data_IF_902218163803
#
_entry.id   IF_902218163803
#
_cell.length_a   1.000
_cell.length_b   1.000
_cell.length_c   1.000
_cell.angle_alpha   90.00
_cell.angle_beta   90.00
_cell.angle_gamma   90.00
#
_symmetry.space_group_name_H-M   'P 1'
#
loop_
_entity.id
_entity.type
_entity.pdbx_description
1 polymer ?
#
# COMPACT_ATOMS: atom_id res chain seq x y z
N UNK A 1 10.76 -40.70 5.31
CA UNK A 1 11.33 -39.47 4.79
C UNK A 1 9.48 -38.58 4.10
N UNK A 2 9.29 -37.97 4.40
CA UNK A 2 7.29 -37.26 3.71
C UNK A 2 8.31 -36.22 3.01
N UNK A 3 7.89 -36.01 1.46
CA UNK A 3 8.44 -35.53 0.16
C UNK A 3 7.57 -34.30 1.02
N UNK A 4 8.54 -33.15 1.09
CA UNK A 4 7.71 -31.56 1.34
C UNK A 4 7.04 -31.37 0.12
N UNK A 5 5.83 -30.83 -0.16
CA UNK A 5 4.67 -30.10 -0.85
C UNK A 5 5.71 -29.43 -1.81
N UNK A 6 6.41 -28.71 -1.75
CA UNK A 6 7.19 -27.77 -2.70
C UNK A 6 7.81 -28.58 -3.73
N UNK A 7 8.52 -30.05 -3.67
CA UNK A 7 8.81 -30.67 -4.51
C UNK A 7 7.50 -31.22 -5.32
N UNK A 8 6.26 -31.46 -5.18
CA UNK A 8 5.35 -31.88 -6.17
C UNK A 8 4.83 -30.67 -7.51
N UNK A 9 4.88 -29.41 -6.67
CA UNK A 9 5.02 -28.27 -7.17
C UNK A 9 6.08 -28.31 -8.68
N UNK A 10 6.62 -29.11 -9.48
CA UNK A 10 7.84 -29.06 -10.21
C UNK A 10 7.49 -29.93 -11.39
N UNK A 11 6.55 -30.51 -11.63
CA UNK A 11 5.83 -31.31 -12.81
C UNK A 11 4.86 -31.27 -13.35
N UNK A 12 4.64 -30.32 -13.93
CA UNK A 12 3.95 -29.82 -15.26
C UNK A 12 2.24 -30.99 -15.15
N UNK A 13 1.51 -31.51 -14.35
CA UNK A 13 0.38 -31.58 -14.53
C UNK A 13 -0.23 -31.57 -13.53
N UNK A 14 -1.20 -29.77 -13.31
CA UNK A 14 -2.13 -29.52 -13.85
C UNK A 14 -2.42 -28.18 -13.83
N UNK A 15 -1.81 -27.31 -14.19
CA UNK A 15 -2.16 -26.18 -14.91
C UNK A 15 -3.39 -25.58 -15.55
N UNK A 16 -4.61 -25.62 -14.90
CA UNK A 16 -5.73 -25.78 -15.93
C UNK A 16 -6.56 -24.31 -15.76
N UNK A 17 -6.07 -23.44 -16.03
CA UNK A 17 -6.29 -22.52 -15.80
C UNK A 17 -5.02 -21.29 -16.88
N UNK A 18 -5.65 -20.95 -18.13
CA UNK A 18 -4.45 -19.47 -18.18
C UNK A 18 -5.08 -18.13 -17.88
N UNK A 19 -4.51 -17.03 -17.20
CA UNK A 19 -4.54 -15.92 -16.98
C UNK A 19 -3.83 -15.18 -17.90
N UNK A 20 -4.56 -14.00 -19.09
CA UNK A 20 -3.54 -13.11 -19.63
C UNK A 20 -3.50 -11.95 -19.06
N UNK A 21 -2.70 -11.06 -19.21
CA UNK A 21 -2.08 -9.45 -18.91
C UNK A 21 -1.39 -9.26 -19.93
N UNK A 22 -1.57 -8.27 -20.71
CA UNK A 22 -0.77 -6.82 -21.27
C UNK A 22 0.06 -7.86 -22.62
N UNK A 23 -0.10 -8.74 -22.58
CA UNK A 23 0.49 -10.00 -23.48
C UNK A 23 1.22 -11.20 -23.02
N UNK A 24 1.54 -10.79 -21.35
CA UNK A 24 2.23 -12.66 -20.36
C UNK A 24 0.94 -13.32 -20.16
N UNK A 25 1.56 -14.57 -20.19
CA UNK A 25 0.28 -15.62 -20.15
C UNK A 25 1.26 -15.99 -18.86
N UNK A 26 0.21 -16.29 -17.99
CA UNK A 26 0.41 -17.12 -16.08
C UNK A 26 -0.25 -18.40 -15.85
N UNK A 27 0.17 -19.46 -16.43
CA UNK A 27 -0.23 -20.86 -16.03
C UNK A 27 -0.54 -21.15 -14.36
N UNK A 28 -1.84 -20.91 -14.27
CA UNK A 28 -2.25 -20.97 -12.66
C UNK A 28 -3.24 -22.42 -12.72
N UNK A 29 -2.95 -22.33 -10.93
CA UNK A 29 -4.17 -23.87 -10.65
C UNK A 29 -5.46 -22.82 -10.69
N UNK A 30 -6.73 -23.23 -11.06
CA UNK A 30 -8.22 -22.82 -11.22
C UNK A 30 -8.83 -23.25 -9.55
N UNK A 31 -8.10 -24.30 -8.76
CA UNK A 31 -8.59 -24.57 -7.48
C UNK A 31 -8.01 -23.52 -6.85
N UNK A 32 -6.94 -23.33 -6.80
CA UNK A 32 -6.48 -22.12 -5.52
C UNK A 32 -6.71 -20.71 -6.17
N UNK A 33 -6.78 -20.26 -7.34
CA UNK A 33 -7.53 -19.18 -7.91
C UNK A 33 -9.08 -18.91 -7.38
N UNK A 34 -9.45 -20.11 -7.11
CA UNK A 34 -10.72 -19.86 -7.45
C UNK A 34 -11.19 -19.49 -5.62
N UNK A 35 -10.44 -20.65 -4.86
CA UNK A 35 -10.76 -20.45 -4.03
C UNK A 35 -10.49 -18.92 -2.86
N UNK A 36 -9.67 -18.43 -3.47
CA UNK A 36 -9.01 -16.87 -3.55
C UNK A 36 -10.05 -15.65 -3.96
N UNK A 37 -10.71 -15.95 -4.63
CA UNK A 37 -11.28 -14.95 -5.65
C UNK A 37 -12.89 -14.97 -5.77
N UNK A 38 -13.78 -14.42 -5.50
CA UNK A 38 -15.47 -14.62 -5.43
C UNK A 38 -15.61 -14.30 -7.10
N UNK A 39 -14.71 -13.23 -7.31
CA UNK A 39 -14.73 -12.87 -8.96
C UNK A 39 -14.38 -13.78 -9.73
N UNK A 40 -13.57 -14.45 -9.77
CA UNK A 40 -12.87 -15.39 -10.93
C UNK A 40 -13.46 -16.67 -10.44
N UNK A 41 -13.68 -17.12 -9.09
CA UNK A 41 -14.86 -18.08 -8.60
C UNK A 41 -16.02 -18.22 -10.06
N UNK A 42 -16.57 -17.41 -9.61
CA UNK A 42 -17.96 -17.24 -10.59
C UNK A 42 -18.02 -17.26 -11.99
N UNK A 43 -16.42 -16.39 -12.62
CA UNK A 43 -16.25 -16.41 -14.10
C UNK A 43 -16.56 -18.45 -14.07
N UNK A 44 -16.35 -18.53 -13.50
CA UNK A 44 -15.82 -20.60 -13.73
C UNK A 44 -16.58 -21.33 -13.16
N UNK A 45 -17.72 -21.10 -12.58
CA UNK A 45 -18.72 -21.45 -12.25
C UNK A 45 -19.85 -22.23 -13.40
N UNK A 46 -19.66 -22.14 -14.47
CA UNK A 46 -20.06 -22.63 -15.71
C UNK A 46 -18.83 -23.51 -16.17
N UNK A 47 -18.78 -24.82 -16.35
CA UNK A 47 -18.20 -25.52 -17.05
C UNK A 47 -17.69 -25.63 -18.28
N UNK A 48 -16.71 -25.25 -19.21
CA UNK A 48 -17.24 -25.22 -20.68
C UNK A 48 -16.39 -26.28 -20.80
N UNK A 49 -16.90 -26.74 -22.05
CA UNK A 49 -16.72 -28.16 -22.27
C UNK A 49 -15.05 -27.86 -23.42
N UNK A 50 -14.33 -27.46 -23.62
CA UNK A 50 -13.19 -27.36 -24.68
C UNK A 50 -12.00 -26.19 -24.00
N UNK A 51 -10.65 -27.01 -24.07
CA UNK A 51 -9.50 -26.02 -23.53
C UNK A 51 -9.02 -25.97 -22.23
N UNK A 52 -8.28 -25.25 -21.96
CA UNK A 52 -7.79 -24.46 -20.90
C UNK A 52 -8.36 -23.47 -20.70
N UNK A 53 -9.27 -23.08 -19.88
CA UNK A 53 -10.31 -21.87 -19.99
C UNK A 53 -9.77 -20.54 -19.53
N UNK A 54 -9.46 -19.42 -19.83
CA UNK A 54 -8.61 -18.53 -20.54
C UNK A 54 -9.49 -17.54 -19.25
N UNK A 55 -8.55 -16.23 -18.80
CA UNK A 55 -9.06 -15.22 -18.27
C UNK A 55 -8.23 -13.97 -18.39
N UNK A 56 -8.98 -12.66 -18.85
CA UNK A 56 -8.05 -11.40 -19.21
C UNK A 56 -8.00 -10.32 -17.79
N UNK A 57 -6.82 -10.25 -17.38
CA UNK A 57 -6.61 -9.12 -16.49
C UNK A 57 -5.54 -7.77 -16.65
N UNK A 58 -5.89 -7.79 -18.58
CA UNK A 58 -5.24 -6.23 -19.17
C UNK A 58 -5.32 -4.97 -18.41
N UNK A 59 -6.50 -4.57 -17.52
CA UNK A 59 -6.68 -3.65 -16.61
C UNK A 59 -5.57 -3.51 -15.82
N UNK A 60 -4.94 -4.65 -15.26
CA UNK A 60 -3.95 -4.60 -14.36
C UNK A 60 -2.84 -4.36 -15.08
N UNK A 61 -1.31 -3.90 -14.06
CA UNK A 61 -0.02 -4.42 -14.65
C UNK A 61 0.15 -5.43 -14.20
N UNK A 62 1.32 -5.99 -15.05
CA UNK A 62 1.71 -7.32 -15.15
C UNK A 62 1.85 -7.71 -13.67
N UNK A 63 3.04 -6.90 -12.93
CA UNK A 63 4.00 -6.17 -11.37
C UNK A 63 2.55 -6.69 -10.20
N UNK A 64 1.38 -5.96 -10.60
CA UNK A 64 0.67 -5.87 -10.01
C UNK A 64 -0.36 -7.35 -9.77
N UNK A 65 -0.24 -8.11 -11.14
CA UNK A 65 -1.10 -9.44 -11.25
C UNK A 65 -0.21 -10.21 -10.68
N UNK A 66 1.44 -9.94 -10.83
CA UNK A 66 2.24 -11.21 -10.38
C UNK A 66 2.46 -10.97 -8.94
N UNK A 67 2.16 -9.61 -8.34
CA UNK A 67 1.94 -9.87 -6.62
C UNK A 67 0.72 -10.34 -6.17
N UNK A 68 -0.80 -10.55 -7.05
CA UNK A 68 -1.86 -10.73 -6.62
C UNK A 68 -1.51 -11.94 -6.67
N UNK A 69 -1.23 -12.88 -7.49
CA UNK A 69 -1.02 -14.33 -7.79
C UNK A 69 -0.34 -15.03 -6.59
N UNK A 70 1.09 -14.40 -6.63
CA UNK A 70 2.13 -14.85 -5.42
C UNK A 70 1.19 -14.21 -3.85
N UNK A 71 0.03 -13.61 -3.61
CA UNK A 71 -0.69 -13.63 -2.80
C UNK A 71 -1.90 -14.94 -2.30
N UNK A 72 -2.41 -14.95 -3.80
CA UNK A 72 -3.70 -16.38 -3.58
C UNK A 72 -2.72 -17.36 -3.54
N UNK A 73 -1.35 -17.92 -3.64
CA UNK A 73 -0.95 -19.19 -3.02
C UNK A 73 -0.11 -18.98 -2.13
N UNK A 74 0.47 -17.74 -1.97
CA UNK A 74 1.83 -17.69 -0.19
C UNK A 74 0.48 -17.38 0.89
N UNK A 75 -0.24 -16.82 0.38
CA UNK A 75 -1.04 -15.50 1.78
C UNK A 75 -0.65 -14.46 1.82
N UNK A 76 0.75 -14.01 1.24
CA UNK A 76 1.51 -12.68 1.18
C UNK A 76 2.31 -12.11 -0.10
N UNK A 77 2.22 -11.04 -0.26
CA UNK A 77 3.49 -10.68 -1.65
C UNK A 77 4.32 -9.89 -1.15
N UNK A 78 5.25 -9.89 -1.48
CA UNK A 78 6.86 -9.56 -1.18
C UNK A 78 7.37 -8.21 -1.58
N UNK A 79 6.65 -7.50 -0.75
CA UNK A 79 7.41 -5.61 -1.18
C UNK A 79 8.75 -5.56 -0.83
N UNK A 80 9.25 -6.57 0.12
CA UNK A 80 11.32 -6.52 0.72
C UNK A 80 12.05 -6.62 -0.20
N UNK A 81 12.52 -5.34 -0.64
CA UNK A 81 13.78 -5.04 -0.99
C UNK A 81 14.72 -6.51 -0.76
N UNK A 82 15.31 -6.85 -0.89
CA UNK A 82 16.62 -7.44 -0.33
C UNK A 82 17.43 -6.26 -0.12
N UNK A 83 17.40 -5.99 1.75
CA UNK A 83 18.53 -4.84 1.90
C UNK A 83 19.83 -5.11 1.11
N UNK A 84 20.30 -3.84 0.57
CA UNK A 84 21.55 -3.98 -0.04
C UNK A 84 22.17 -4.43 0.81
N UNK A 85 22.77 -5.88 0.30
CA UNK A 85 23.90 -6.74 1.13
C UNK A 85 25.05 -5.69 1.31
N UNK A 86 25.23 -4.87 2.31
CA UNK A 86 26.26 -4.24 2.40
C UNK A 86 27.33 -4.68 2.45
N UNK A 87 27.92 -4.85 1.18
CA UNK A 87 29.71 -4.46 1.03
C UNK A 87 30.30 -3.21 1.58
N UNK A 88 30.25 -3.78 3.12
CA UNK A 88 31.22 -2.97 4.27
C UNK A 88 32.38 -1.76 3.77
N UNK A 89 31.73 -0.94 3.35
CA UNK A 89 32.82 0.03 3.27
C UNK A 89 32.05 1.00 3.85
N UNK A 90 32.91 1.30 5.35
CA UNK A 90 32.38 2.32 6.49
C UNK A 90 32.43 3.45 6.45
N UNK A 91 31.08 4.56 6.08
CA UNK A 91 31.10 5.37 6.61
C UNK A 91 29.84 6.18 7.42
N UNK A 92 30.19 6.51 8.31
CA UNK A 92 29.16 7.62 9.13
C UNK A 92 28.17 7.76 9.31
N UNK A 93 27.48 7.47 10.25
CA UNK A 93 26.43 7.77 11.15
C UNK A 93 25.36 8.48 10.94
N UNK A 94 23.86 8.10 10.79
CA UNK A 94 22.71 9.04 11.03
C UNK A 94 22.98 10.68 11.75
N UNK A 95 21.92 11.82 11.28
CA UNK A 95 22.00 12.15 12.53
C UNK A 95 20.00 12.51 12.68
N UNK A 96 19.67 12.16 14.29
CA UNK A 96 18.48 12.32 14.73
C UNK A 96 18.24 13.75 15.11
N UNK A 97 17.25 14.94 14.31
CA UNK A 97 16.99 16.01 14.84
C UNK A 97 15.59 16.91 14.47
N UNK A 98 14.68 16.84 15.14
CA UNK A 98 13.17 17.40 14.53
C UNK A 98 13.66 18.68 13.93
N UNK A 99 12.31 18.77 13.05
CA UNK A 99 12.40 19.76 12.03
C UNK A 99 10.95 20.36 12.65
N UNK A 100 11.30 21.36 12.95
CA UNK A 100 10.05 22.82 13.45
C UNK A 100 10.73 23.69 13.88
N UNK A 101 10.57 24.37 12.72
CA UNK A 101 10.40 25.75 12.45
C UNK A 101 10.86 26.45 11.10
N UNK A 102 10.20 26.68 9.90
CA UNK A 102 10.13 27.79 9.12
C UNK A 102 9.34 27.88 8.11
N UNK A 103 7.98 28.69 8.77
CA UNK A 103 7.43 28.84 7.41
C UNK A 103 7.77 29.92 6.87
N UNK A 104 7.26 30.39 5.73
CA UNK A 104 6.46 30.91 4.60
C UNK A 104 7.45 31.98 3.45
N UNK A 105 6.75 31.69 2.65
CA UNK A 105 6.81 32.92 0.95
C UNK A 105 7.78 32.05 -0.49
N UNK A 106 7.35 32.13 -1.51
CA UNK A 106 7.26 32.14 -2.77
C UNK A 106 7.56 30.74 -3.02
N UNK A 107 7.03 30.16 -4.02
CA UNK A 107 7.32 28.49 -4.86
C UNK A 107 8.58 28.38 -5.88
N UNK A 108 9.62 29.16 -5.08
CA UNK A 108 11.05 28.49 -5.77
C UNK A 108 11.77 28.64 -4.32
N UNK A 109 11.00 28.44 -3.11
CA UNK A 109 11.83 29.10 -2.26
C UNK A 109 12.25 27.18 -1.47
N UNK A 110 11.00 26.77 -1.87
CA UNK A 110 11.51 24.87 -0.88
C UNK A 110 12.44 24.66 -1.30
N UNK A 111 13.02 23.88 -2.67
CA UNK A 111 14.28 23.50 -3.00
C UNK A 111 15.64 25.07 -2.47
N UNK A 112 15.42 26.18 -2.18
CA UNK A 112 16.81 26.54 -1.44
C UNK A 112 16.72 27.10 -0.12
N UNK A 113 15.51 27.04 0.69
CA UNK A 113 15.51 26.59 2.29
C UNK A 113 15.76 25.47 2.73
N UNK A 114 15.09 24.60 1.69
CA UNK A 114 15.30 23.12 2.50
C UNK A 114 15.85 21.85 1.31
N UNK A 115 17.61 22.42 1.53
CA UNK A 115 17.88 21.68 0.29
C UNK A 115 18.18 19.85 0.48
N UNK A 116 17.85 19.70 1.76
CA UNK A 116 17.81 18.06 2.25
C UNK A 116 15.94 17.80 2.15
N UNK A 117 15.04 18.45 1.92
CA UNK A 117 14.14 18.15 2.38
C UNK A 117 13.38 17.51 0.42
N UNK A 118 14.34 18.67 -0.64
CA UNK A 118 13.74 18.40 -1.69
C UNK A 118 14.32 17.28 -2.22
N UNK A 119 15.92 16.39 -1.27
CA UNK A 119 15.91 15.22 -1.78
C UNK A 119 14.36 14.40 -1.67
N UNK A 120 14.05 14.16 -0.30
CA UNK A 120 12.63 13.60 0.48
C UNK A 120 11.63 13.58 -0.58
N UNK A 121 11.20 15.05 -1.22
CA UNK A 121 9.84 15.72 -2.08
C UNK A 121 9.87 15.53 -3.40
N UNK A 122 11.50 15.21 -4.39
CA UNK A 122 11.94 15.28 -5.55
C UNK A 122 12.72 14.16 -6.07
N UNK A 123 13.42 12.93 -4.84
CA UNK A 123 14.00 12.14 -5.59
C UNK A 123 13.04 11.29 -6.51
N UNK A 124 14.03 11.04 -7.35
CA UNK A 124 12.91 9.71 -8.54
C UNK A 124 11.99 8.87 -7.99
N UNK A 125 10.99 9.25 -8.08
CA UNK A 125 9.58 8.43 -8.28
C UNK A 125 9.90 6.92 -8.23
N UNK A 126 9.57 6.06 -7.25
CA UNK A 126 9.45 4.57 -7.69
C UNK A 126 8.60 4.36 -9.21
N UNK A 127 9.19 3.67 -10.08
CA UNK A 127 8.11 3.06 -10.56
C UNK A 127 6.81 3.08 -10.08
N UNK A 128 5.69 3.64 -10.73
CA UNK A 128 4.05 3.25 -10.19
C UNK A 128 3.65 1.57 -10.35
N UNK A 129 4.76 0.72 -10.27
CA UNK A 129 4.73 -0.55 -10.75
C UNK A 129 5.92 -1.42 -9.68
N UNK A 130 6.78 -0.22 -9.26
CA UNK A 130 7.71 -1.39 -8.36
C UNK A 130 7.18 -1.34 -6.78
N UNK A 131 7.24 -2.88 -6.44
CA UNK A 131 6.81 -3.00 -5.08
C UNK A 131 7.43 -2.14 -3.80
N UNK A 132 7.94 -1.63 -3.82
CA UNK A 132 8.99 -0.22 -3.57
C UNK A 132 7.91 0.85 -2.98
N UNK A 133 7.08 1.19 -3.94
CA UNK A 133 6.24 2.57 -3.72
C UNK A 133 4.88 2.37 -3.18
N UNK A 134 4.53 3.66 -2.35
CA UNK A 134 3.12 3.66 -1.99
C UNK A 134 2.38 3.46 -3.12
N UNK A 135 2.20 4.04 -4.48
CA UNK A 135 1.55 3.84 -5.25
C UNK A 135 0.78 2.27 -5.63
N UNK A 136 1.79 1.28 -5.54
CA UNK A 136 1.74 -0.12 -5.97
C UNK A 136 0.71 -0.50 -4.45
N UNK A 137 1.38 -0.82 -3.42
CA UNK A 137 -0.06 -1.21 -2.57
C UNK A 137 -0.83 -0.77 -2.32
N UNK A 138 -1.31 0.60 -3.17
CA UNK A 138 -2.51 1.38 -3.08
C UNK A 138 -3.22 0.43 -4.29
N UNK A 139 -2.30 -0.27 -5.42
CA UNK A 139 -2.78 -0.86 -6.68
C UNK A 139 -3.38 -2.31 -6.35
N UNK A 140 -2.39 -2.66 -5.07
CA UNK A 140 -2.73 -4.04 -4.75
C UNK A 140 -4.14 -3.77 -4.17
N UNK A 141 -4.40 -2.95 -3.28
CA UNK A 141 -5.65 -3.13 -2.69
C UNK A 141 -6.81 -2.36 -3.23
N UNK A 142 -6.56 -1.87 -5.07
CA UNK A 142 -7.95 -1.59 -5.31
C UNK A 142 -7.75 -3.22 -6.51
N UNK A 143 -7.01 -3.83 -6.44
CA UNK A 143 -6.75 -4.96 -7.27
C UNK A 143 -7.13 -6.27 -6.22
N UNK A 144 -7.63 -6.60 -4.60
CA UNK A 144 -7.95 -6.78 -3.91
C UNK A 144 -9.78 -6.97 -3.60
N UNK A 145 -10.01 -5.31 -3.93
CA UNK A 145 -11.06 -4.96 -3.98
C UNK A 145 -12.25 -5.65 -5.03
N UNK A 146 -11.17 -5.47 -6.59
CA UNK A 146 -12.02 -5.89 -7.18
C UNK A 146 -11.69 -7.49 -7.85
N UNK A 147 -11.34 -8.28 -7.46
CA UNK A 147 -10.91 -9.83 -7.44
C UNK A 147 -11.72 -10.51 -5.83
N UNK A 148 -12.31 -9.43 -5.54
CA UNK A 148 -12.88 -9.72 -4.51
C UNK A 148 -11.88 -10.51 -2.98
N UNK A 149 -10.82 -10.23 -2.92
CA UNK A 149 -9.62 -11.37 -2.13
C UNK A 149 -9.46 -10.44 -0.77
N UNK A 150 -10.53 -10.47 0.04
CA UNK A 150 -10.73 -9.67 1.64
C UNK A 150 -9.65 -9.49 2.02
N UNK A 151 -8.78 -10.86 1.97
CA UNK A 151 -7.46 -10.16 3.26
C UNK A 151 -6.57 -9.90 3.02
N UNK A 152 -6.29 -9.62 1.24
CA UNK A 152 -5.13 -8.76 1.06
C UNK A 152 -5.45 -7.44 1.09
N UNK A 153 -7.05 -6.89 1.45
CA UNK A 153 -7.36 -5.30 1.73
C UNK A 153 -6.53 -5.00 3.02
N UNK A 154 -6.43 -5.65 4.07
CA UNK A 154 -5.66 -5.38 5.35
C UNK A 154 -4.30 -5.79 5.33
N UNK A 155 -3.68 -6.42 4.83
CA UNK A 155 -2.36 -6.95 4.53
C UNK A 155 -1.98 -5.77 3.53
N UNK A 156 -2.45 -5.14 2.35
CA UNK A 156 -2.08 -4.18 1.71
C UNK A 156 -2.05 -2.79 2.33
N UNK A 157 -3.08 -2.48 3.05
CA UNK A 157 -2.79 -1.04 3.87
C UNK A 157 -1.96 -1.40 4.74
N UNK A 158 -1.85 -2.54 5.47
CA UNK A 158 -0.68 -2.54 6.71
C UNK A 158 0.67 -2.18 5.69
N UNK A 159 1.07 -2.70 5.06
CA UNK A 159 2.21 -2.40 4.25
C UNK A 159 2.10 -1.29 3.35
N UNK A 160 1.18 -0.54 3.15
CA UNK A 160 1.42 1.29 2.54
C UNK A 160 1.64 1.78 4.21
N UNK A 161 1.06 1.31 5.40
CA UNK A 161 1.61 2.01 6.25
C UNK A 161 3.29 1.81 6.44
N UNK A 162 3.78 0.48 6.43
CA UNK A 162 4.99 0.39 7.41
C UNK A 162 5.71 1.19 5.94
N UNK A 163 5.62 1.17 4.28
CA UNK A 163 6.32 1.96 3.72
C UNK A 163 6.25 3.39 4.08
N UNK A 164 4.99 4.24 4.32
CA UNK A 164 5.08 5.38 4.96
C UNK A 164 6.02 5.62 6.44
N UNK A 165 6.46 4.78 7.12
CA UNK A 165 7.58 4.92 8.01
C UNK A 165 8.22 4.65 7.83
N UNK A 166 8.67 3.48 6.76
CA UNK A 166 10.35 3.39 5.62
C UNK A 166 11.00 4.36 5.34
N UNK A 167 10.09 4.43 3.71
CA UNK A 167 10.65 5.73 2.89
C UNK A 167 9.27 6.47 2.84
N UNK A 168 9.13 7.49 2.62
CA UNK A 168 7.98 8.52 2.70
C UNK A 168 8.25 9.30 1.99
N UNK A 169 7.59 9.25 0.37
CA UNK A 169 7.36 10.45 -0.52
C UNK A 169 6.52 10.99 -0.80
N UNK A 170 6.18 12.20 -0.61
CA UNK A 170 5.19 12.83 -0.80
C UNK A 170 4.47 12.96 -2.08
N UNK A 171 5.13 12.53 -3.53
CA UNK A 171 4.61 12.72 -4.66
C UNK A 171 3.68 11.39 -4.83
N UNK A 172 4.46 10.62 -4.11
CA UNK A 172 4.46 9.24 -4.54
C UNK A 172 2.39 9.10 -3.59
N UNK A 173 2.45 9.58 -2.21
CA UNK A 173 1.51 9.57 -1.73
C UNK A 173 0.08 10.34 -2.09
N UNK A 174 0.99 11.37 -2.74
CA UNK A 174 -0.67 12.29 -3.78
C UNK A 174 -0.94 11.48 -4.47
N UNK A 175 -0.08 11.01 -5.41
CA UNK A 175 -0.66 9.73 -6.57
C UNK A 175 -1.37 8.73 -5.96
N UNK A 176 -1.14 7.90 -4.82
CA UNK A 176 -1.67 6.99 -4.20
C UNK A 176 -3.07 7.61 -3.49
N UNK A 177 -3.27 8.65 -3.13
CA UNK A 177 -4.45 9.12 -3.06
C UNK A 177 -5.18 9.75 -4.06
N UNK A 178 -4.73 10.22 -4.95
CA UNK A 178 -6.02 9.96 -5.92
C UNK A 178 -6.42 9.46 -6.75
N UNK A 179 -5.39 8.03 -6.76
CA UNK A 179 -5.06 6.87 -7.27
C UNK A 179 -6.78 6.04 -6.58
N UNK A 180 -6.42 6.26 -5.20
CA UNK A 180 -7.33 5.70 -4.09
C UNK A 180 -8.56 5.72 -4.30
N UNK A 181 -8.89 7.32 -4.47
CA UNK A 181 -10.29 8.57 -4.46
C UNK A 181 -10.97 7.74 -5.81
N UNK A 182 -10.22 7.58 -6.86
CA UNK A 182 -10.74 7.11 -7.97
C UNK A 182 -11.32 5.90 -8.55
N UNK A 183 -10.87 4.72 -7.60
CA UNK A 183 -11.01 3.64 -8.03
C UNK A 183 -11.95 3.25 -6.58
N UNK A 184 -12.13 3.24 -5.18
CA UNK A 184 -12.50 2.80 -4.35
C UNK A 184 -13.66 3.79 -4.09
N UNK A 185 -14.88 3.23 -3.60
CA UNK A 185 -16.48 3.82 -3.20
C UNK A 185 -16.28 3.91 -2.00
N UNK A 186 -16.96 4.58 -1.61
CA UNK A 186 -17.37 4.65 0.49
C UNK A 186 -18.36 3.37 0.62
N UNK A 187 -18.73 3.01 -0.30
CA UNK A 187 -19.39 0.97 -0.23
C UNK A 187 -18.70 0.19 0.01
N UNK A 188 -17.35 0.53 -0.59
CA UNK A 188 -16.11 -0.62 -0.75
C UNK A 188 -15.53 -0.51 0.97
N UNK A 189 -14.26 -1.47 1.19
CA UNK A 189 -13.60 -1.46 2.08
C UNK A 189 -12.66 -0.14 2.17
N UNK A 190 -13.14 0.29 3.33
CA UNK A 190 -12.25 1.44 3.65
C UNK A 190 -11.30 2.10 4.37
N UNK A 191 -10.69 0.62 4.63
CA UNK A 191 -9.17 0.63 5.99
C UNK A 191 -8.29 1.34 4.95
N UNK A 192 -7.89 0.87 3.88
CA UNK A 192 -6.92 1.89 2.91
C UNK A 192 -7.41 3.50 3.84
N UNK A 193 -8.44 3.91 3.10
CA UNK A 193 -8.84 5.39 3.42
C UNK A 193 -8.25 5.91 4.82
N UNK A 194 -9.06 4.86 5.81
CA UNK A 194 -8.51 5.48 7.20
C UNK A 194 -7.07 5.39 7.50
N UNK A 195 -5.74 4.47 6.95
CA UNK A 195 -4.77 4.63 6.94
C UNK A 195 -3.62 5.76 6.34
N UNK A 196 -4.59 6.19 5.30
CA UNK A 196 -4.36 7.52 4.05
C UNK A 196 -4.26 8.23 5.13
N UNK A 197 -5.77 8.46 5.94
CA UNK A 197 -5.99 9.74 7.02
C UNK A 197 -5.34 9.85 8.14
N UNK A 198 -4.43 8.57 8.68
CA UNK A 198 -3.73 8.70 9.33
C UNK A 198 -2.17 9.29 9.17
N UNK A 199 -1.91 8.62 7.89
CA UNK A 199 -0.46 8.91 7.24
C UNK A 199 -0.47 10.83 7.06
N UNK A 200 -1.82 10.91 6.64
CA UNK A 200 -1.74 12.71 6.42
C UNK A 200 -2.23 13.41 7.44
N UNK A 201 -2.87 12.68 8.47
CA UNK A 201 -2.56 13.40 9.93
C UNK A 201 -1.50 13.50 10.47
N UNK A 202 -0.31 12.93 10.90
CA UNK A 202 0.96 12.96 11.00
C UNK A 202 1.63 13.50 10.80
N UNK A 203 1.59 13.42 9.14
CA UNK A 203 2.56 14.38 8.11
C UNK A 203 1.59 15.88 7.61
N UNK A 204 0.69 16.07 8.66
CA UNK A 204 -0.11 17.06 8.12
C UNK A 204 0.46 18.63 7.43
N UNK A 205 1.23 18.79 8.50
CA UNK A 205 2.53 20.54 8.04
C UNK A 205 2.81 20.28 6.51
N UNK A 206 3.45 18.84 6.12
CA UNK A 206 3.74 18.65 4.97
C UNK A 206 3.30 18.53 3.49
N UNK A 207 1.84 17.88 4.12
CA UNK A 207 1.25 17.22 2.91
C UNK A 207 0.04 18.49 2.70
N UNK A 208 -0.20 19.46 3.33
CA UNK A 208 -0.76 20.66 3.48
C UNK A 208 0.30 22.03 2.32
N UNK A 209 1.45 21.73 2.45
CA UNK A 209 2.15 22.10 2.16
C UNK A 209 2.53 22.27 0.52
N UNK A 210 1.80 20.28 -0.06
CA UNK A 210 1.83 20.40 -1.39
C UNK A 210 0.67 20.62 -1.83
N UNK A 211 0.71 21.86 -2.63
CA UNK A 211 -0.61 21.67 -3.87
C UNK A 211 -1.38 20.63 -4.30
N UNK A 212 -0.97 19.80 -4.61
CA UNK A 212 -1.29 18.80 -5.11
C UNK A 212 -2.39 17.77 -3.92
N UNK A 213 -1.95 17.66 -3.30
CA UNK A 213 -2.85 16.99 -1.87
C UNK A 213 -3.55 18.02 -1.01
N UNK A 214 -3.42 19.13 -0.88
CA UNK A 214 -4.37 20.72 -0.46
C UNK A 214 -5.62 20.78 -1.50
N UNK A 215 -5.56 20.90 -2.58
CA UNK A 215 -5.92 21.08 -3.73
C UNK A 215 -7.15 20.16 -3.79
N UNK A 216 -6.74 18.95 -3.78
CA UNK A 216 -7.19 17.18 -3.81
C UNK A 216 -8.39 17.13 -2.60
N UNK A 217 -7.89 17.16 -1.59
CA UNK A 217 -8.60 17.71 -0.44
C UNK A 217 -9.59 18.75 -0.16
N UNK A 218 -9.20 20.03 -0.53
CA UNK A 218 -9.99 21.06 -0.64
C UNK A 218 -11.51 20.70 -2.13
N UNK A 219 -11.12 19.84 -3.00
CA UNK A 219 -12.12 19.72 -3.94
C UNK A 219 -12.85 18.20 -3.80
N UNK A 220 -12.76 17.62 -2.54
CA UNK A 220 -13.60 16.17 -2.02
C UNK A 220 -13.31 16.37 -0.47
N UNK A 221 -15.11 16.65 -0.10
CA UNK A 221 -15.06 16.48 1.22
C UNK A 221 -15.08 15.50 1.79
N UNK A 222 -15.08 14.16 1.16
CA UNK A 222 -14.69 12.54 2.21
C UNK A 222 -13.60 12.28 2.50
N UNK A 223 -12.16 12.97 1.84
CA UNK A 223 -10.94 13.05 2.36
C UNK A 223 -10.82 13.65 3.88
N UNK A 224 -10.46 14.87 3.87
CA UNK A 224 -10.85 15.61 4.53
C UNK A 224 -11.57 14.82 6.27
N UNK A 225 -12.36 14.21 6.22
CA UNK A 225 -13.30 13.19 7.16
C UNK A 225 -12.37 12.60 7.74
N UNK A 226 -11.69 11.28 7.13
CA UNK A 226 -10.57 10.48 7.50
C UNK A 226 -9.43 11.36 8.17
N UNK A 227 -9.10 12.56 7.78
CA UNK A 227 -8.18 12.61 8.66
C UNK A 227 -8.46 13.56 9.96
N UNK A 228 -9.60 14.15 10.14
CA UNK A 228 -10.35 14.04 11.35
C UNK A 228 -10.54 13.18 11.83
N UNK A 229 -11.04 12.19 11.53
CA UNK A 229 -11.42 10.85 12.10
C UNK A 229 -9.84 10.15 13.08
N UNK A 230 -8.53 10.73 12.31
CA UNK A 230 -8.03 10.45 12.48
C UNK A 230 -7.34 10.89 13.88
N UNK A 231 -7.22 12.29 13.70
CA UNK A 231 -6.92 13.11 14.87
C UNK A 231 -7.63 12.86 16.21
N UNK A 232 -9.32 12.48 15.93
CA UNK A 232 -9.98 12.39 17.37
C UNK A 232 -9.54 11.42 17.42
N UNK A 233 -9.32 10.20 16.95
CA UNK A 233 -8.53 8.70 17.95
C UNK A 233 -7.27 9.02 18.34
N UNK A 234 -6.21 10.15 17.92
CA UNK A 234 -5.13 10.52 18.75
C UNK A 234 -5.42 10.79 19.71
N UNK A 235 -6.21 11.98 19.80
CA UNK A 235 -6.87 12.75 20.94
C UNK A 235 -7.63 11.88 22.08
N UNK A 236 -7.80 10.97 21.91
CA UNK A 236 -9.11 9.99 22.45
C UNK A 236 -7.77 8.78 23.47
N UNK A 237 -6.82 8.27 22.70
CA UNK A 237 -5.60 7.66 23.14
C UNK A 237 -5.01 8.57 24.00
N UNK A 238 -4.58 9.44 23.81
CA UNK A 238 -3.65 11.14 24.36
C UNK A 238 -4.79 11.09 25.95
N UNK A 239 -5.77 11.54 25.90
CA UNK A 239 -6.50 11.49 27.27
C UNK A 239 -6.59 10.18 27.91
N UNK A 240 -6.86 9.30 27.57
CA UNK A 240 -6.89 7.88 28.15
C UNK A 240 -5.11 7.44 29.07
N UNK A 241 -4.36 7.61 28.09
CA UNK A 241 -2.85 7.17 28.74
C UNK A 241 -2.61 8.85 29.68
N UNK A 242 -3.07 10.17 29.44
CA UNK A 242 -3.13 11.31 30.45
C UNK A 242 -3.41 10.62 31.62
N UNK A 243 -4.85 9.73 31.85
CA UNK A 243 -6.18 9.54 32.44
C UNK A 243 -5.45 8.10 33.24
N UNK A 244 -4.71 7.65 32.56
CA UNK A 244 -3.66 5.95 33.35
C UNK A 244 -2.70 6.58 34.21
N UNK A 245 -1.90 7.71 33.92
CA UNK A 245 -0.72 8.15 34.27
C UNK A 245 -1.34 8.61 35.61
N UNK A 246 -2.09 9.27 35.80
CA UNK A 246 -2.86 10.54 36.80
C UNK A 246 -3.30 9.04 37.75
N UNK A 247 -3.82 8.12 37.56
CA UNK A 247 -4.48 7.49 38.46
C UNK A 247 -3.20 6.54 39.40
N UNK A 248 -1.68 6.10 38.22
CA UNK A 248 -0.49 5.55 39.04
C UNK A 248 -0.14 6.52 39.98
N UNK A 249 -0.28 7.60 39.66
CA UNK A 249 0.47 8.72 40.50
C UNK A 249 -0.25 8.83 41.89
N UNK A 250 -1.78 8.51 41.60
CA UNK A 250 -2.66 9.04 42.98
C UNK A 250 -2.36 7.13 43.76
N UNK A 251 -2.24 6.49 43.17
CA UNK A 251 -2.11 5.02 44.21
C UNK A 251 -0.41 4.98 44.50
N UNK A 252 0.41 5.28 44.35
CA UNK A 252 2.03 5.21 44.54
C UNK A 252 2.31 6.09 46.00
N UNK A 253 1.34 6.36 47.05
CA UNK A 253 1.88 7.47 48.09
C UNK A 253 3.25 7.21 48.49
#
# INVERSE_FOLDING_TARGET
>A
MEPSTAAAMQEAQENDLELKCKGKTFLVHRFVVCMRSDLIAAKFERWSHGGAPTYNMDDEDIEVVEALLGYMYLGRYKWLRPLPTVEDDGSDSLPSASVNQAVIQGSNSLRDAFPHLAKLLFEDSHSHTDPGSLTFHVKMYIAADVYHVSALNEDAASQFWEMCNHSFVILELADSVELLWANITSESDTCMKKVVGKVMFLYYDLVMACERIANFMLSRDDLGRYVVEAAKKMQAMVREELARLSREDSANP
#
